data_IF_019203342819
#
_entry.id   IF_019203342819
#
_cell.length_a   1.000
_cell.length_b   1.000
_cell.length_c   1.000
_cell.angle_alpha   90.00
_cell.angle_beta   90.00
_cell.angle_gamma   90.00
#
_symmetry.space_group_name_H-M   'P 1'
#
loop_
_entity.id
_entity.type
_entity.pdbx_description
1 polymer ?
#
# COMPACT_ATOMS: atom_id res chain seq x y z
N UNK A 1 -12.88 14.52 -15.22
CA UNK A 1 -12.52 13.54 -15.67
C UNK A 1 -12.28 13.75 -17.07
N UNK A 2 -10.59 13.15 -16.83
CA UNK A 2 -10.11 13.13 -18.16
C UNK A 2 -9.87 12.09 -19.60
N UNK A 3 -10.96 12.52 -20.11
CA UNK A 3 -11.17 11.29 -21.03
C UNK A 3 -9.77 11.20 -22.30
N UNK A 4 -9.12 9.73 -21.88
CA UNK A 4 -8.22 9.75 -23.22
C UNK A 4 -8.52 9.20 -24.45
N UNK A 5 -7.75 9.06 -25.53
CA UNK A 5 -7.86 8.49 -26.50
C UNK A 5 -9.25 7.90 -26.90
N UNK A 6 -9.09 6.74 -26.52
CA UNK A 6 -10.57 5.67 -26.34
C UNK A 6 -11.48 6.02 -26.22
N UNK A 7 -11.39 6.97 -24.92
CA UNK A 7 -12.92 7.38 -24.53
C UNK A 7 -13.71 8.33 -25.79
N UNK A 8 -12.42 9.12 -25.94
CA UNK A 8 -12.94 10.09 -27.17
C UNK A 8 -13.30 9.83 -28.28
N UNK A 9 -12.76 8.52 -28.97
CA UNK A 9 -13.22 7.68 -30.05
C UNK A 9 -14.10 7.06 -29.68
N UNK A 10 -14.31 6.31 -28.95
CA UNK A 10 -15.94 5.63 -28.49
C UNK A 10 -16.81 6.27 -28.60
N UNK A 11 -16.65 7.62 -27.91
CA UNK A 11 -17.89 9.17 -27.75
C UNK A 11 -18.28 9.67 -29.54
N UNK A 12 -17.16 10.28 -30.36
CA UNK A 12 -17.06 10.40 -30.99
C UNK A 12 -17.81 9.51 -32.16
N UNK A 13 -18.00 7.85 -32.38
CA UNK A 13 -18.23 7.12 -32.89
C UNK A 13 -19.93 6.99 -32.72
N UNK A 14 -20.00 7.21 -31.01
CA UNK A 14 -21.43 7.10 -30.69
C UNK A 14 -22.35 7.96 -31.36
N UNK A 15 -21.54 8.92 -30.93
CA UNK A 15 -22.73 10.49 -31.70
C UNK A 15 -22.84 10.44 -33.22
N UNK A 16 -21.78 10.13 -34.07
CA UNK A 16 -22.18 10.15 -35.36
C UNK A 16 -22.75 8.68 -35.97
N UNK A 17 -22.87 7.94 -35.41
CA UNK A 17 -24.38 6.91 -35.35
C UNK A 17 -25.38 7.16 -34.63
N UNK A 18 -25.47 7.97 -34.17
CA UNK A 18 -26.87 8.13 -33.81
C UNK A 18 -27.02 9.18 -34.35
N UNK A 19 -26.28 10.43 -35.04
CA UNK A 19 -26.64 11.50 -35.88
C UNK A 19 -27.09 11.13 -37.45
N UNK A 20 -26.10 9.72 -37.99
CA UNK A 20 -26.47 8.58 -39.01
C UNK A 20 -28.11 8.03 -38.79
N UNK A 21 -28.20 7.58 -37.75
CA UNK A 21 -29.88 7.34 -37.72
C UNK A 21 -30.88 8.11 -37.48
N UNK A 22 -30.86 9.47 -36.87
CA UNK A 22 -31.59 10.47 -36.88
C UNK A 22 -31.89 11.00 -38.37
N UNK A 23 -31.09 10.80 -39.50
CA UNK A 23 -30.98 11.45 -40.23
C UNK A 23 -31.63 10.46 -41.57
N UNK A 24 -31.80 9.47 -41.35
CA UNK A 24 -32.04 8.16 -42.11
C UNK A 24 -33.63 8.50 -41.46
N UNK A 25 -34.08 8.07 -40.43
CA UNK A 25 -35.19 8.91 -39.97
C UNK A 25 -36.32 9.79 -40.04
N UNK A 26 -35.46 10.83 -40.21
CA UNK A 26 -36.32 11.97 -40.81
C UNK A 26 -35.84 11.71 -42.69
N UNK A 27 -35.56 11.57 -43.29
CA UNK A 27 -35.78 10.55 -44.53
C UNK A 27 -36.48 9.71 -44.91
N UNK A 28 -37.32 9.13 -43.78
CA UNK A 28 -38.03 7.86 -43.13
C UNK A 28 -37.67 6.48 -43.94
N UNK A 29 -36.45 6.39 -44.41
CA UNK A 29 -35.05 5.25 -44.58
C UNK A 29 -35.66 3.81 -43.36
N UNK A 30 -35.83 4.82 -42.39
CA UNK A 30 -35.90 3.26 -40.87
C UNK A 30 -36.88 3.94 -40.35
N UNK A 31 -37.78 3.35 -39.52
CA UNK A 31 -39.06 3.38 -38.56
C UNK A 31 -38.41 4.13 -37.69
N UNK A 32 -39.12 4.75 -36.63
CA UNK A 32 -39.54 5.07 -34.95
C UNK A 32 -38.41 3.92 -34.56
N UNK A 33 -39.04 2.73 -34.65
CA UNK A 33 -38.66 1.43 -33.63
C UNK A 33 -37.00 1.00 -34.09
N UNK A 34 -36.47 1.22 -34.99
CA UNK A 34 -35.31 0.86 -35.40
C UNK A 34 -34.22 2.00 -34.67
N UNK A 35 -34.86 3.43 -35.13
CA UNK A 35 -33.82 4.39 -34.27
C UNK A 35 -33.86 4.29 -32.63
N UNK A 36 -35.28 4.04 -31.94
CA UNK A 36 -35.31 3.82 -30.72
C UNK A 36 -34.27 2.86 -30.29
N UNK A 37 -33.96 1.90 -31.07
CA UNK A 37 -33.62 0.61 -30.90
C UNK A 37 -31.97 0.85 -31.27
N UNK A 38 -31.65 1.51 -32.01
CA UNK A 38 -30.10 2.14 -32.15
C UNK A 38 -29.70 3.20 -30.90
N UNK A 39 -31.08 3.73 -30.24
CA UNK A 39 -30.29 4.71 -29.36
C UNK A 39 -30.59 4.26 -28.09
N UNK A 40 -31.28 2.85 -27.65
CA UNK A 40 -31.33 2.03 -26.15
C UNK A 40 -29.67 1.10 -26.44
N UNK A 41 -29.41 0.16 -27.84
CA UNK A 41 -28.56 -0.12 -27.55
C UNK A 41 -27.14 0.79 -27.45
N UNK A 42 -27.20 1.72 -27.98
CA UNK A 42 -25.62 3.21 -27.36
C UNK A 42 -25.98 3.00 -26.39
N UNK A 43 -27.01 3.63 -25.40
CA UNK A 43 -27.22 4.28 -24.13
C UNK A 43 -26.78 2.99 -23.19
N UNK A 44 -26.87 1.54 -23.24
CA UNK A 44 -26.82 0.13 -22.23
C UNK A 44 -25.17 0.37 -22.75
N UNK A 45 -25.35 0.36 -23.98
CA UNK A 45 -23.17 0.01 -23.94
C UNK A 45 -22.49 1.28 -23.34
N UNK A 46 -23.10 2.35 -23.41
CA UNK A 46 -22.28 3.44 -22.34
C UNK A 46 -22.57 3.03 -21.04
N UNK A 47 -23.40 2.51 -20.78
CA UNK A 47 -23.90 2.11 -19.12
C UNK A 47 -22.84 1.35 -18.80
N UNK A 48 -23.01 -0.28 -19.72
CA UNK A 48 -21.92 -0.98 -19.52
C UNK A 48 -20.46 -0.86 -19.20
N UNK A 49 -19.92 0.16 -20.20
CA UNK A 49 -18.71 0.53 -20.22
C UNK A 49 -18.18 1.41 -18.89
N UNK A 50 -19.06 2.56 -18.53
CA UNK A 50 -19.27 2.76 -17.25
C UNK A 50 -18.69 1.75 -16.00
N UNK A 51 -19.99 0.90 -15.95
CA UNK A 51 -20.02 0.10 -15.28
C UNK A 51 -18.52 -0.72 -14.94
N UNK A 52 -18.24 -1.50 -16.05
CA UNK A 52 -16.94 -1.71 -16.49
C UNK A 52 -15.82 -0.68 -16.21
N UNK A 53 -15.61 0.41 -15.80
CA UNK A 53 -14.66 1.31 -15.85
C UNK A 53 -13.93 1.75 -16.44
N UNK A 54 -14.55 1.48 -18.60
CA UNK A 54 -13.69 2.00 -19.27
C UNK A 54 -13.97 3.56 -19.09
N UNK A 55 -14.39 4.10 -18.74
CA UNK A 55 -14.53 5.68 -18.37
C UNK A 55 -14.04 6.23 -16.50
N UNK A 56 -13.89 4.87 -15.76
CA UNK A 56 -12.80 5.63 -14.69
C UNK A 56 -11.30 5.28 -15.23
N UNK A 57 -10.93 6.61 -14.19
CA UNK A 57 -9.47 6.62 -14.48
C UNK A 57 -8.88 6.14 -12.86
N UNK A 58 -8.14 4.49 -13.24
CA UNK A 58 -7.62 4.20 -11.77
C UNK A 58 -6.30 5.19 -12.07
N UNK A 59 -6.92 6.24 -11.03
CA UNK A 59 -5.52 7.04 -10.69
C UNK A 59 -4.82 6.30 -9.36
N UNK A 60 -3.77 5.55 -9.48
CA UNK A 60 -2.56 4.96 -7.92
C UNK A 60 -2.89 6.19 -7.87
N UNK A 61 -3.14 6.19 -6.23
CA UNK A 61 -2.62 7.55 -5.44
C UNK A 61 -1.33 7.89 -5.53
N UNK A 62 -0.36 9.31 -5.63
CA UNK A 62 0.43 9.30 -5.94
C UNK A 62 0.97 9.24 -4.16
N UNK A 63 2.19 9.85 -3.58
CA UNK A 63 2.66 10.07 -2.84
C UNK A 63 2.36 11.37 -2.27
N UNK A 64 2.15 11.51 -0.95
CA UNK A 64 1.72 12.86 -0.69
C UNK A 64 3.31 14.18 -0.79
N UNK A 65 2.57 14.95 -1.05
CA UNK A 65 4.01 15.73 -1.52
C UNK A 65 5.09 16.25 -0.40
N UNK A 66 4.47 15.98 1.02
CA UNK A 66 5.75 16.03 2.02
C UNK A 66 6.59 14.64 2.09
N UNK A 67 6.48 13.82 1.65
CA UNK A 67 7.25 13.18 1.12
C UNK A 67 8.65 12.91 0.19
N UNK A 68 7.98 13.84 -0.79
CA UNK A 68 9.32 13.89 -2.09
C UNK A 68 10.90 13.84 -1.51
N UNK A 69 10.55 14.96 -0.55
CA UNK A 69 11.70 15.67 0.08
C UNK A 69 12.65 14.00 0.22
N UNK A 70 12.26 13.04 1.05
CA UNK A 70 13.41 11.87 1.85
C UNK A 70 13.38 11.00 0.85
N UNK A 71 12.77 10.80 -0.54
CA UNK A 71 12.49 9.92 -1.40
C UNK A 71 13.88 9.53 -1.56
N UNK A 72 15.41 10.40 -2.01
CA UNK A 72 16.59 9.61 -1.84
C UNK A 72 16.86 9.26 -0.68
N UNK A 73 17.00 9.57 0.23
CA UNK A 73 17.26 9.02 1.35
C UNK A 73 16.98 8.00 1.75
N UNK A 74 15.41 7.67 1.57
CA UNK A 74 14.91 6.22 1.83
C UNK A 74 15.42 4.96 0.71
N UNK A 75 15.39 5.98 -0.50
CA UNK A 75 16.10 4.74 -1.46
C UNK A 75 17.50 4.25 -1.16
N UNK A 76 18.41 5.43 -0.46
CA UNK A 76 19.42 5.51 -0.34
C UNK A 76 20.11 4.31 0.76
N UNK A 77 18.74 4.56 1.95
CA UNK A 77 19.26 3.65 3.20
C UNK A 77 18.64 2.17 3.05
N UNK A 78 17.45 2.29 2.49
CA UNK A 78 17.15 1.26 2.07
C UNK A 78 18.29 0.07 1.33
N UNK A 79 18.71 0.87 0.44
CA UNK A 79 19.79 -0.56 -0.18
C UNK A 79 20.76 -0.44 0.25
N UNK A 80 21.19 0.07 1.13
CA UNK A 80 22.89 0.00 1.80
C UNK A 80 22.31 -1.45 2.94
N UNK A 81 21.06 -1.56 3.18
CA UNK A 81 21.24 -2.42 4.70
C UNK A 81 20.27 -3.42 3.64
N UNK A 82 19.53 -3.64 2.86
CA UNK A 82 18.89 -4.50 1.63
C UNK A 82 19.24 -5.08 0.95
N UNK A 83 20.14 -4.61 0.09
CA UNK A 83 20.76 -4.34 -1.64
C UNK A 83 20.23 -3.71 -2.26
N UNK A 84 19.98 -3.72 -3.97
CA UNK A 84 19.68 -3.28 -4.71
C UNK A 84 17.95 -3.58 -4.82
N UNK A 85 17.79 -4.94 -4.46
CA UNK A 85 16.36 -5.49 -5.10
C UNK A 85 15.42 -4.81 -3.41
N UNK A 86 16.08 -3.95 -2.31
CA UNK A 86 15.35 -3.28 -1.27
C UNK A 86 13.69 -2.94 -1.73
N UNK A 87 12.95 -3.41 -0.67
CA UNK A 87 11.12 -2.93 -1.24
C UNK A 87 10.91 -1.44 -0.47
N UNK A 88 11.84 -0.83 -1.32
CA UNK A 88 11.97 0.89 -1.31
C UNK A 88 10.01 1.60 -0.81
N UNK A 89 9.34 0.75 -1.95
CA UNK A 89 8.05 1.02 -1.62
C UNK A 89 7.42 1.02 -0.39
N UNK A 90 7.44 -0.37 0.44
CA UNK A 90 6.89 -1.02 1.51
C UNK A 90 7.27 -0.16 2.81
N UNK A 91 9.22 0.81 2.90
CA UNK A 91 9.41 1.34 3.63
C UNK A 91 9.04 3.28 3.84
N UNK A 92 8.52 2.98 1.95
CA UNK A 92 8.15 4.77 2.17
C UNK A 92 6.64 4.61 2.62
N UNK A 93 6.05 3.80 2.17
CA UNK A 93 4.34 3.52 2.53
C UNK A 93 4.31 3.14 4.27
N UNK A 94 5.46 2.55 5.02
CA UNK A 94 5.58 2.22 6.53
C UNK A 94 5.94 4.13 7.40
N UNK A 95 6.54 4.53 6.30
CA UNK A 95 6.92 6.35 7.10
C UNK A 95 5.50 7.00 6.92
N UNK A 96 4.63 6.60 6.01
CA UNK A 96 3.13 7.43 5.67
C UNK A 96 2.16 6.51 6.81
N UNK A 97 2.13 5.44 7.10
CA UNK A 97 1.52 4.57 8.12
C UNK A 97 1.54 5.13 9.04
N UNK A 98 3.49 5.94 9.56
CA UNK A 98 3.69 6.09 11.24
C UNK A 98 3.15 7.33 11.20
N UNK A 99 3.79 8.23 10.68
CA UNK A 99 3.50 9.59 10.96
C UNK A 99 2.99 10.45 9.44
N UNK A 100 2.46 9.93 8.98
CA UNK A 100 1.92 10.84 7.75
C UNK A 100 3.19 11.75 6.98
N UNK A 101 4.37 11.24 6.93
CA UNK A 101 5.49 12.26 6.76
C UNK A 101 5.92 13.47 7.89
N UNK A 102 5.35 13.48 8.46
CA UNK A 102 5.67 14.40 9.78
C UNK A 102 6.72 14.01 10.84
N UNK A 103 7.63 14.50 10.73
CA UNK A 103 9.09 14.60 11.46
C UNK A 103 9.19 14.89 12.82
N UNK A 104 8.15 15.77 13.37
CA UNK A 104 7.77 16.49 14.46
C UNK A 104 6.91 15.63 15.07
N UNK A 105 6.01 14.73 14.75
CA UNK A 105 4.87 14.03 14.80
C UNK A 105 5.35 13.06 16.65
N UNK A 106 4.41 13.66 17.48
CA UNK A 106 4.79 12.72 18.91
C UNK A 106 3.28 11.95 19.42
N UNK A 107 3.05 11.32 19.48
CA UNK A 107 1.86 10.06 19.82
C UNK A 107 1.07 10.48 20.66
N UNK A 108 0.36 10.20 21.65
CA UNK A 108 -0.36 10.64 22.80
C UNK A 108 0.47 9.24 23.89
N UNK A 109 0.92 8.27 23.30
CA UNK A 109 1.39 7.32 23.88
C UNK A 109 3.29 7.75 24.18
N UNK A 110 3.37 8.59 23.44
CA UNK A 110 4.87 8.97 23.10
C UNK A 110 5.72 8.57 22.12
N UNK A 111 5.33 8.28 21.01
CA UNK A 111 6.06 7.38 19.81
C UNK A 111 6.32 9.07 19.67
N UNK A 112 7.57 9.04 18.83
CA UNK A 112 8.12 10.21 18.50
C UNK A 112 9.03 9.73 16.94
N UNK A 113 8.50 10.79 15.86
CA UNK A 113 9.21 11.91 14.82
C UNK A 113 8.81 10.81 13.78
N UNK A 114 9.38 10.73 12.79
CA UNK A 114 9.15 10.19 11.47
C UNK A 114 8.63 8.69 11.40
N UNK A 115 9.15 8.33 11.91
CA UNK A 115 8.68 6.28 12.24
C UNK A 115 8.39 6.12 13.11
N UNK A 116 7.83 6.83 14.44
CA UNK A 116 6.67 6.97 15.55
C UNK A 116 7.94 5.58 16.17
N UNK A 117 8.83 6.08 16.80
CA UNK A 117 9.73 5.01 17.97
C UNK A 117 9.46 5.42 19.22
N UNK A 118 8.81 4.32 19.98
CA UNK A 118 9.16 4.42 21.73
C UNK A 118 10.29 4.91 22.23
N UNK A 119 10.12 5.54 22.88
CA UNK A 119 11.69 5.90 23.25
C UNK A 119 12.58 4.87 23.84
N UNK A 120 11.71 4.03 24.10
CA UNK A 120 12.91 3.01 24.61
C UNK A 120 13.36 1.95 23.49
N UNK A 121 12.53 2.22 22.16
CA UNK A 121 13.10 1.36 20.70
C UNK A 121 14.17 2.41 20.78
N UNK A 122 13.87 3.90 20.56
CA UNK A 122 15.30 4.11 20.18
C UNK A 122 16.33 4.24 21.16
N UNK A 123 16.29 4.09 22.42
CA UNK A 123 16.87 3.70 23.30
C UNK A 123 18.25 2.48 22.73
N UNK A 124 17.42 1.55 22.11
CA UNK A 124 17.55 0.32 21.91
C UNK A 124 18.54 0.18 20.51
N UNK A 125 17.92 1.05 19.43
CA UNK A 125 18.62 1.30 18.49
C UNK A 125 19.81 1.84 18.77
N UNK A 126 20.04 3.15 19.41
CA UNK A 126 21.22 3.10 19.53
C UNK A 126 22.00 2.68 19.96
N UNK A 127 21.97 1.64 21.00
CA UNK A 127 23.02 0.41 21.66
C UNK A 127 22.99 -0.53 20.85
N UNK A 128 21.95 -0.62 19.61
CA UNK A 128 22.75 -2.31 18.84
C UNK A 128 23.18 -1.46 17.65
N UNK A 129 22.95 -0.25 17.00
CA UNK A 129 23.76 -0.08 15.66
C UNK A 129 24.45 1.22 16.35
N UNK A 130 25.84 1.08 16.09
CA UNK A 130 26.77 2.09 16.43
C UNK A 130 26.72 3.05 15.22
N UNK A 131 26.21 2.88 13.98
CA UNK A 131 26.25 4.32 13.33
C UNK A 131 24.67 5.12 13.57
N UNK A 132 23.68 4.46 14.69
CA UNK A 132 22.73 5.18 15.36
C UNK A 132 22.76 5.63 16.08
N UNK A 133 24.36 5.18 16.77
CA UNK A 133 24.23 5.61 18.48
C UNK A 133 23.82 7.49 19.24
N UNK A 134 23.64 8.32 17.80
CA UNK A 134 23.19 9.55 18.56
C UNK A 134 21.60 9.78 18.76
N UNK A 135 21.17 8.47 18.72
CA UNK A 135 19.79 8.23 18.71
C UNK A 135 18.53 9.90 18.68
N UNK A 136 18.65 10.11 17.72
CA UNK A 136 17.99 11.02 17.27
C UNK A 136 16.38 11.16 16.71
N UNK A 137 15.38 10.53 17.44
CA UNK A 137 14.15 9.85 16.64
C UNK A 137 13.43 11.21 15.72
N UNK A 138 13.54 12.05 16.09
CA UNK A 138 12.87 13.31 15.27
C UNK A 138 13.93 14.01 14.35
N UNK A 139 15.01 13.53 14.05
CA UNK A 139 16.16 13.86 12.99
C UNK A 139 15.43 12.91 11.99
N UNK A 140 15.05 13.04 10.67
CA UNK A 140 14.57 12.48 9.59
C UNK A 140 15.67 11.98 8.96
N UNK A 141 16.97 12.30 8.33
CA UNK A 141 18.00 11.16 8.56
C UNK A 141 18.14 10.31 9.35
N UNK A 142 18.28 10.21 10.57
CA UNK A 142 18.68 9.24 11.32
C UNK A 142 16.96 8.15 11.78
N UNK A 143 16.51 8.77 11.41
CA UNK A 143 14.65 8.02 11.53
C UNK A 143 14.89 7.10 10.53
N UNK A 144 15.10 7.80 9.28
CA UNK A 144 15.00 6.92 7.88
C UNK A 144 16.23 6.00 8.23
N UNK A 145 17.13 5.91 8.09
CA UNK A 145 18.36 4.72 8.50
C UNK A 145 17.96 3.70 10.14
N UNK A 146 17.52 4.23 10.64
CA UNK A 146 16.73 3.70 11.82
C UNK A 146 15.68 2.35 11.53
N UNK A 147 14.97 2.96 10.77
CA UNK A 147 13.67 2.23 10.21
C UNK A 147 14.07 0.57 9.23
N UNK A 148 14.99 1.42 8.46
CA UNK A 148 14.83 0.65 7.68
C UNK A 148 16.06 -0.54 8.19
N UNK A 149 17.24 -0.15 9.09
CA UNK A 149 17.94 -1.10 10.04
C UNK A 149 17.40 -1.59 10.91
N UNK A 150 15.96 -1.27 11.15
CA UNK A 150 15.57 -1.85 12.50
C UNK A 150 14.38 -3.36 11.71
N UNK A 151 14.41 -2.72 11.03
CA UNK A 151 13.23 -3.60 9.66
C UNK A 151 13.73 -4.75 9.35
N UNK A 152 15.21 -4.68 9.23
CA UNK A 152 16.21 -5.76 8.88
C UNK A 152 16.60 -6.75 9.18
N UNK A 153 16.70 -6.02 10.83
CA UNK A 153 17.01 -6.79 11.80
C UNK A 153 15.71 -7.72 12.44
N UNK A 154 14.71 -7.01 12.09
CA UNK A 154 13.30 -7.86 12.61
C UNK A 154 12.99 -8.99 11.70
N UNK A 155 13.10 -8.76 10.12
CA UNK A 155 13.27 -9.83 8.97
C UNK A 155 14.13 -10.51 9.35
N UNK A 156 15.35 -10.37 9.69
CA UNK A 156 16.07 -11.08 9.91
C UNK A 156 15.65 -12.69 10.62
N UNK A 157 14.86 -11.97 11.66
CA UNK A 157 14.04 -12.78 12.81
C UNK A 157 13.06 -13.18 12.50
N UNK A 158 12.79 -13.49 11.00
CA UNK A 158 11.14 -14.25 10.60
C UNK A 158 11.99 -15.49 10.43
N UNK A 159 11.71 -16.47 10.88
CA UNK A 159 12.10 -17.42 10.21
C UNK A 159 10.89 -18.39 9.08
N UNK A 160 10.74 -17.49 7.70
CA UNK A 160 9.74 -17.74 7.05
C UNK A 160 10.48 -17.41 5.50
N UNK A 161 10.81 -18.24 4.35
CA UNK A 161 10.88 -17.39 3.00
C UNK A 161 10.73 -16.15 2.77
N UNK A 162 11.33 -15.33 2.30
CA UNK A 162 11.67 -13.98 1.44
C UNK A 162 10.59 -14.11 0.74
N UNK A 163 9.84 -12.48 0.89
CA UNK A 163 8.64 -11.85 0.31
C UNK A 163 7.54 -11.81 0.86
N UNK A 164 6.25 -10.94 0.54
CA UNK A 164 5.42 -10.49 0.68
C UNK A 164 5.27 -11.11 2.44
N UNK A 165 4.90 -12.46 2.86
CA UNK A 165 4.49 -13.11 3.96
C UNK A 165 5.74 -12.60 4.62
N UNK A 166 7.00 -13.12 4.58
CA UNK A 166 7.98 -12.15 5.42
C UNK A 166 7.62 -11.10 5.77
N UNK A 167 7.74 -10.06 5.07
CA UNK A 167 7.53 -8.78 4.80
C UNK A 167 6.26 -8.11 6.20
N UNK A 168 5.27 -8.75 6.13
CA UNK A 168 3.87 -8.78 6.49
C UNK A 168 4.18 -9.02 7.98
N UNK A 169 5.18 -10.06 8.15
CA UNK A 169 5.30 -10.30 9.64
C UNK A 169 6.51 -9.66 10.29
N UNK A 170 7.37 -9.21 9.43
CA UNK A 170 8.73 -7.93 9.84
C UNK A 170 7.34 -6.85 10.11
N UNK A 171 6.34 -6.53 9.57
CA UNK A 171 5.77 -5.07 9.88
C UNK A 171 4.66 -5.22 10.85
N UNK A 172 4.02 -6.34 11.30
CA UNK A 172 3.27 -7.02 12.17
C UNK A 172 4.65 -7.26 14.18
N UNK A 173 5.68 -7.48 13.67
CA UNK A 173 6.89 -7.10 14.43
C UNK A 173 6.97 -6.14 14.76
N UNK A 174 7.36 -5.16 14.11
CA UNK A 174 7.86 -3.51 14.28
C UNK A 174 6.46 -2.62 15.11
N UNK A 175 5.26 -2.94 14.46
CA UNK A 175 3.95 -2.70 15.26
C UNK A 175 3.21 -3.21 16.93
N UNK A 176 3.69 -4.85 16.53
CA UNK A 176 3.17 -5.43 17.71
C UNK A 176 4.41 -6.36 18.46
N UNK A 177 5.34 -6.74 18.42
CA UNK A 177 6.85 -7.18 18.93
C UNK A 177 6.54 -8.45 18.45
N UNK A 178 7.86 -8.82 17.92
CA UNK A 178 8.45 -10.29 17.67
C UNK A 178 8.00 -11.38 18.14
N UNK A 179 8.38 -10.85 19.32
CA UNK A 179 7.42 -12.17 20.45
C UNK A 179 5.90 -12.42 20.46
N UNK A 180 4.99 -11.63 19.92
CA UNK A 180 3.65 -11.66 19.68
C UNK A 180 3.51 -12.26 18.34
N UNK A 181 4.47 -12.02 17.38
CA UNK A 181 4.24 -12.66 15.90
C UNK A 181 4.89 -14.38 16.29
N UNK A 182 5.30 -14.61 16.89
CA UNK A 182 6.05 -16.03 17.32
C UNK A 182 4.78 -16.55 17.87
N UNK A 183 4.47 -16.36 18.71
CA UNK A 183 3.21 -16.36 19.78
C UNK A 183 1.97 -17.07 18.81
N UNK A 184 1.54 -15.99 17.65
CA UNK A 184 0.67 -16.54 16.57
C UNK A 184 1.45 -17.27 16.07
N UNK A 185 2.28 -17.18 15.19
CA UNK A 185 2.59 -18.52 14.66
C UNK A 185 2.72 -19.72 14.90
N UNK A 186 2.66 -20.34 16.31
CA UNK A 186 2.52 -21.53 17.31
C UNK A 186 0.96 -21.79 17.12
N UNK A 187 0.38 -20.60 17.56
CA UNK A 187 -0.89 -20.68 17.51
C UNK A 187 -1.52 -21.43 16.30
N UNK A 188 -0.99 -20.70 15.01
CA UNK A 188 -1.20 -20.88 13.96
C UNK A 188 -1.33 -22.32 13.50
N UNK A 189 -0.29 -22.51 14.56
CA UNK A 189 0.42 -23.80 13.51
C UNK A 189 -0.35 -24.90 14.51
N UNK A 190 -0.87 -24.62 15.78
CA UNK A 190 -1.40 -25.62 16.71
C UNK A 190 -2.80 -26.02 15.97
N UNK A 191 -3.28 -24.82 15.33
CA UNK A 191 -4.71 -24.98 14.97
C UNK A 191 -4.63 -25.73 13.16
N UNK A 192 -3.37 -26.24 12.82
CA UNK A 192 -3.26 -26.48 11.09
C UNK A 192 -3.25 -26.00 9.93
N UNK A 193 -2.85 -24.43 10.21
CA UNK A 193 -2.91 -23.08 9.88
C UNK A 193 -1.80 -23.44 8.78
N UNK A 194 -0.92 -22.56 8.14
CA UNK A 194 0.35 -22.78 7.33
C UNK A 194 0.65 -21.04 8.28
N UNK A 195 1.75 -21.65 9.12
CA UNK A 195 2.79 -20.49 9.94
C UNK A 195 3.77 -19.86 9.13
N UNK A 196 3.80 -20.11 7.74
CA UNK A 196 4.98 -19.43 6.97
C UNK A 196 4.13 -18.26 6.54
N UNK A 197 2.30 -18.75 6.75
CA UNK A 197 2.03 -17.71 5.71
C UNK A 197 1.21 -16.86 6.63
N UNK A 198 1.39 -15.48 6.43
CA UNK A 198 0.75 -14.08 7.16
C UNK A 198 -1.27 -14.33 7.00
N UNK A 199 -1.13 -14.10 5.46
CA UNK A 199 -2.36 -13.14 4.91
C UNK A 199 -3.39 -14.50 4.74
N UNK A 200 -4.25 -14.60 5.67
CA UNK A 200 -5.08 -15.53 5.48
C UNK A 200 -4.93 -16.94 6.16
N UNK A 201 -3.71 -16.98 6.86
CA UNK A 201 -3.50 -17.52 8.14
C UNK A 201 -2.75 -17.25 9.86
N UNK A 202 -1.69 -16.61 9.72
CA UNK A 202 -0.97 -15.96 10.65
C UNK A 202 -1.87 -15.30 11.70
N UNK A 203 -2.15 -14.29 10.36
CA UNK A 203 -3.27 -13.28 10.91
C UNK A 203 -4.24 -13.25 11.39
N UNK A 204 -5.13 -14.57 11.06
CA UNK A 204 -6.46 -15.00 11.93
C UNK A 204 -6.44 -15.51 13.28
N UNK A 205 -5.66 -15.67 13.92
CA UNK A 205 -5.07 -16.10 15.44
C UNK A 205 -4.75 -14.70 16.36
N UNK A 206 -5.34 -15.12 17.52
CA UNK A 206 -4.87 -14.18 18.34
C UNK A 206 -4.14 -14.97 19.74
N UNK A 207 -2.78 -14.76 19.71
CA UNK A 207 -2.52 -15.68 20.68
C UNK A 207 -2.72 -14.81 22.19
N UNK A 208 -3.64 -13.77 22.27
CA UNK A 208 -4.04 -12.94 23.86
C UNK A 208 -3.60 -12.15 23.72
N UNK A 209 -3.54 -11.39 22.79
CA UNK A 209 -3.61 -9.38 22.79
C UNK A 209 -5.04 -9.08 23.00
N UNK A 210 -5.03 -7.63 23.29
CA UNK A 210 -6.71 -7.45 23.47
C UNK A 210 -7.49 -7.11 22.09
N UNK A 211 -8.09 -7.00 22.21
CA UNK A 211 -8.84 -6.61 20.67
C UNK A 211 -8.37 -5.66 19.82
N UNK A 212 -8.20 -4.66 20.86
CA UNK A 212 -7.92 -2.89 20.41
C UNK A 212 -5.99 -3.33 19.24
N UNK A 213 -5.34 -3.92 20.51
CA UNK A 213 -3.89 -3.89 19.65
C UNK A 213 -3.61 -5.28 19.08
N UNK A 214 -4.85 -5.91 18.77
CA UNK A 214 -5.39 -7.32 17.93
C UNK A 214 -5.42 -6.36 16.63
N UNK A 215 -6.39 -6.01 16.11
CA UNK A 215 -7.07 -5.32 15.03
C UNK A 215 -5.74 -3.86 14.77
N UNK A 216 -5.06 -3.14 15.38
CA UNK A 216 -4.55 -2.28 15.00
C UNK A 216 -2.97 -3.45 13.83
N UNK A 217 -2.73 -4.06 14.98
CA UNK A 217 -1.55 -5.19 14.71
C UNK A 217 -2.04 -5.72 13.43
N UNK A 218 -3.50 -6.18 13.13
CA UNK A 218 -3.55 -6.83 11.62
C UNK A 218 -3.87 -6.08 10.45
N UNK A 219 -4.11 -4.75 11.24
CA UNK A 219 -4.17 -3.76 10.20
C UNK A 219 -2.98 -2.93 8.72
N UNK A 220 -2.33 -3.29 10.57
CA UNK A 220 -0.68 -2.78 10.35
C UNK A 220 -0.57 -3.27 8.53
N UNK A 221 -0.32 -4.26 8.92
CA UNK A 221 0.67 -5.03 7.60
C UNK A 221 -0.25 -4.80 6.29
N UNK A 222 -1.52 -5.08 6.57
CA UNK A 222 -2.32 -4.98 5.25
C UNK A 222 -2.24 -3.45 4.57
N UNK A 223 -2.50 -2.29 5.25
CA UNK A 223 -3.11 -1.05 5.38
C UNK A 223 -1.66 -0.54 4.73
N UNK A 224 0.14 -0.94 4.88
CA UNK A 224 1.14 -0.80 4.40
C UNK A 224 1.82 -1.40 3.12
N UNK A 225 1.28 -2.80 3.26
CA UNK A 225 1.87 -3.58 1.36
C UNK A 225 0.64 -3.64 0.87
N UNK A 226 -0.20 -3.41 0.79
CA UNK A 226 -1.63 -3.64 0.01
C UNK A 226 -2.22 -1.66 -0.42
N UNK A 227 -2.08 -0.83 0.57
CA UNK A 227 -3.15 0.10 0.22
C UNK A 227 -2.14 1.36 0.08
N UNK A 228 -0.91 1.20 1.11
CA UNK A 228 0.19 2.30 0.82
C UNK A 228 1.25 1.86 -0.40
N UNK A 229 1.81 1.02 0.08
CA UNK A 229 2.76 0.57 -0.89
C UNK A 229 2.89 0.63 -2.29
N UNK A 230 1.82 0.52 -2.75
CA UNK A 230 1.30 0.31 -4.62
C UNK A 230 1.63 2.62 -4.52
N UNK A 231 1.36 3.29 -4.09
CA UNK A 231 1.72 4.48 -4.17
C UNK A 231 3.07 4.64 -4.36
N UNK A 232 4.01 4.43 -3.96
CA UNK A 232 5.19 4.52 -3.62
C UNK A 232 6.16 3.52 -5.26
N UNK A 233 5.49 2.35 -5.42
CA UNK A 233 6.17 1.68 -7.18
C UNK A 233 7.12 2.57 -7.67
N UNK A 234 6.79 3.82 -7.81
CA UNK A 234 7.66 4.48 -8.59
C UNK A 234 8.93 4.94 -7.86
N UNK A 235 9.13 4.46 -6.39
CA UNK A 235 10.61 5.07 -6.03
C UNK A 235 11.03 3.54 -5.59
N UNK A 236 10.82 2.50 -5.77
CA UNK A 236 11.54 1.00 -5.81
C UNK A 236 10.73 0.08 -5.77
N UNK A 237 11.13 -1.27 -5.22
CA UNK A 237 10.47 -2.64 -5.17
C UNK A 237 9.55 -2.18 -4.30
N UNK A 238 8.54 -3.16 -4.39
CA UNK A 238 7.57 -3.72 -2.85
C UNK A 238 7.57 -4.98 -3.02
N UNK A 239 7.37 -5.70 -1.58
CA UNK A 239 7.35 -7.19 -1.03
C UNK A 239 6.14 -8.12 -1.61
N UNK A 240 5.16 -7.12 -1.93
CA UNK A 240 3.57 -7.80 -2.15
C UNK A 240 3.60 -6.84 -3.16
N UNK A 241 4.00 -7.97 -4.97
CA UNK A 241 3.21 -7.57 -6.23
C UNK A 241 2.05 -8.43 -6.30
N UNK A 242 0.94 -7.31 -6.65
CA UNK A 242 -0.40 -7.65 -7.08
C UNK A 242 0.14 -8.28 -8.89
#
# INVERSE_FOLDING_TARGET
MTLHWPQIVWCALALLGLGVSLAKRNRKEIGFIDFLATLITTLITAWLLWCGGFFSQANAAEPPTAAFKYRSDVIRAARVDWGMDAPVADFAAQFHQESGWNPSARSPVGAQGLAQFMPSTADWIAGVFPALSSREPYNPAWAIRALVSYDRWLWQRVPVPDGCERMAMTLSAYNGGAGWVNRDRRLARARGLNDTRWFGAVETVNAGRSPAAWRENRHYPQRILHELAPRYRSWGGASCVE
#
